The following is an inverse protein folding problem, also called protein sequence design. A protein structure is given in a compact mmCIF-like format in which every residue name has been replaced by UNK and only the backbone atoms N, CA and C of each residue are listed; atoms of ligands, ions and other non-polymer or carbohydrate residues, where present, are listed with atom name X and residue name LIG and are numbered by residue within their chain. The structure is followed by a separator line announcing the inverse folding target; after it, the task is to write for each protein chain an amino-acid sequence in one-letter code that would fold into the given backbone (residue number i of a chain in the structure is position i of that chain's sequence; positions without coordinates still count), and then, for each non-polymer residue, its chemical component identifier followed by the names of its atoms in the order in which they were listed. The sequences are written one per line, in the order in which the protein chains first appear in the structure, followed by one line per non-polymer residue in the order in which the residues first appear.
data_IF_252875048307
#
_entry.id   IF_252875048307
#
_cell.length_a   1.000
_cell.length_b   1.000
_cell.length_c   1.000
_cell.angle_alpha   90.00
_cell.angle_beta   90.00
_cell.angle_gamma   90.00
#
_symmetry.space_group_name_H-M   'P 1'
#
loop_
_entity.id
_entity.type
_entity.pdbx_description
1 polymer ?
#
# COMPACT_ATOMS: atom_id res chain seq x y z
N UNK A 1 10.38 10.56 -3.58
CA UNK A 1 9.86 10.29 -2.31
C UNK A 1 8.42 9.79 -2.42
N UNK A 2 7.69 8.18 -2.27
CA UNK A 2 6.04 8.27 -2.42
C UNK A 2 5.44 8.14 -1.78
N UNK A 3 4.60 8.40 -0.97
CA UNK A 3 3.69 8.33 0.06
C UNK A 3 2.25 7.95 -0.67
N UNK A 4 1.73 6.96 -0.35
CA UNK A 4 0.45 6.28 -0.25
C UNK A 4 -0.24 5.91 0.75
N UNK A 5 -1.23 7.19 0.93
CA UNK A 5 -1.67 7.11 2.56
C UNK A 5 -3.58 6.08 2.47
N UNK A 6 -3.39 5.36 3.43
CA UNK A 6 -4.31 4.21 2.86
C UNK A 6 -5.76 4.88 4.20
N UNK A 7 -6.84 5.20 3.36
CA UNK A 7 -7.91 6.12 4.25
C UNK A 7 -9.27 4.57 3.92
N UNK A 8 -9.83 4.21 4.86
CA UNK A 8 -11.22 4.15 4.88
C UNK A 8 -12.31 4.12 3.59
N UNK A 9 -12.62 3.63 2.97
CA UNK A 9 -13.66 3.91 2.18
C UNK A 9 -15.16 4.65 2.36
N UNK A 10 -15.83 3.99 3.77
CA UNK A 10 -16.81 4.66 4.17
C UNK A 10 -16.67 6.29 4.70
N UNK A 11 -15.20 6.14 5.35
CA UNK A 11 -15.67 7.36 6.43
C UNK A 11 -14.22 8.80 5.99
N UNK A 12 -13.59 7.88 5.10
CA UNK A 12 -12.00 8.88 4.70
C UNK A 12 -11.37 8.48 6.03
N UNK A 13 -11.07 7.59 6.92
CA UNK A 13 -10.10 8.25 8.55
C UNK A 13 -9.33 7.07 7.96
N UNK A 14 -7.76 7.72 8.21
CA UNK A 14 -6.41 6.54 8.39
C UNK A 14 -6.84 5.63 8.60
N UNK A 15 -6.31 4.63 7.67
CA UNK A 15 -6.51 2.76 7.74
C UNK A 15 -4.80 2.30 8.00
N UNK A 16 -4.71 2.63 9.35
CA UNK A 16 -3.66 2.02 9.76
C UNK A 16 -3.39 0.58 9.73
N UNK A 17 -4.01 -0.66 10.06
CA UNK A 17 -4.02 -1.77 10.36
C UNK A 17 -4.10 -2.29 8.38
N UNK A 18 -4.42 -1.42 7.80
CA UNK A 18 -4.62 -1.97 5.84
C UNK A 18 -3.16 -1.72 5.46
N UNK A 19 -2.48 -0.37 6.29
CA UNK A 19 -1.08 0.21 5.95
C UNK A 19 0.13 -0.87 6.14
N UNK A 20 -0.25 -1.51 7.45
CA UNK A 20 0.43 -2.32 8.50
C UNK A 20 0.10 -3.63 7.45
N UNK A 21 -0.60 -4.02 7.12
CA UNK A 21 -1.19 -5.46 6.05
C UNK A 21 -0.20 -5.16 5.01
N UNK A 22 -0.36 -4.13 3.94
CA UNK A 22 0.43 -4.12 2.87
C UNK A 22 1.92 -4.07 3.75
N UNK A 23 2.45 -3.45 4.37
CA UNK A 23 3.86 -3.89 4.78
C UNK A 23 4.15 -5.22 4.76
N UNK A 24 3.44 -5.60 5.71
CA UNK A 24 3.73 -7.44 6.00
C UNK A 24 3.85 -7.92 4.33
N UNK A 25 2.75 -7.89 4.02
CA UNK A 25 2.92 -8.57 2.06
C UNK A 25 3.85 -8.00 1.43
N UNK A 26 4.29 -6.57 1.58
CA UNK A 26 5.49 -6.61 0.79
C UNK A 26 6.63 -6.82 1.19
N UNK A 27 7.21 -7.07 2.78
CA UNK A 27 8.63 -7.54 2.80
C UNK A 27 8.17 -9.39 3.00
N UNK A 28 6.78 -9.84 2.96
CA UNK A 28 6.87 -11.08 2.37
C UNK A 28 7.32 -11.63 1.06
N UNK A 29 7.60 -10.45 -0.23
CA UNK A 29 7.50 -10.74 -1.22
C UNK A 29 8.94 -10.04 -1.97
N UNK A 30 9.72 -9.78 -0.36
CA UNK A 30 11.36 -9.27 -0.72
C UNK A 30 11.04 -7.64 -1.17
N UNK A 31 10.10 -6.71 -0.79
CA UNK A 31 9.82 -5.19 -0.91
C UNK A 31 9.74 -4.43 0.42
N UNK A 32 11.16 -4.03 0.93
CA UNK A 32 10.27 -2.79 2.23
C UNK A 32 9.81 -1.90 1.47
N UNK A 33 9.22 -1.69 2.39
CA UNK A 33 8.52 -0.12 2.25
C UNK A 33 8.21 0.34 3.89
N UNK A 34 8.23 1.76 3.99
CA UNK A 34 8.36 2.57 5.42
C UNK A 34 6.75 2.37 5.85
N UNK A 35 6.21 2.80 6.92
CA UNK A 35 5.05 3.25 7.45
C UNK A 35 4.80 4.14 8.41
N UNK A 36 4.78 5.10 8.69
CA UNK A 36 4.13 6.27 9.18
C UNK A 36 3.09 7.25 8.68
N UNK A 37 3.08 8.70 9.87
CA UNK A 37 2.49 9.42 9.15
C UNK A 37 0.55 9.20 9.33
N UNK A 38 -0.10 10.06 9.65
CA UNK A 38 -1.40 10.01 9.83
C UNK A 38 -1.92 8.56 10.68
N UNK A 39 -1.42 8.67 11.66
CA UNK A 39 -1.87 7.55 12.39
C UNK A 39 -1.25 6.27 12.12
N UNK A 40 0.25 6.54 11.33
CA UNK A 40 0.76 5.28 10.65
C UNK A 40 -0.10 4.27 9.44
N UNK A 41 -0.56 5.23 8.75
CA UNK A 41 -1.69 4.94 7.59
C UNK A 41 -0.80 5.39 6.03
N UNK A 42 0.00 5.67 5.95
CA UNK A 42 1.15 6.42 4.97
C UNK A 42 1.86 5.30 4.97
N UNK A 43 1.96 4.53 3.29
CA UNK A 43 3.21 3.59 3.01
C UNK A 43 4.18 4.91 1.75
N UNK A 44 5.16 4.53 2.24
CA UNK A 44 6.29 4.97 2.10
C UNK A 44 7.32 4.22 0.92
N UNK A 45 7.63 4.41 -0.89
CA UNK A 45 8.65 3.44 -0.79
C UNK A 45 9.54 5.11 -1.75
N UNK A 46 11.17 4.23 -0.81
CA UNK A 46 12.41 5.05 -0.88
C UNK A 46 13.05 4.56 -1.72
N UNK A 47 12.81 4.16 -2.94
CA UNK A 47 13.96 3.11 -3.91
C UNK A 47 15.40 4.11 -3.80
N UNK A 48 16.42 3.27 -4.13
CA UNK A 48 17.70 4.14 -4.39
C UNK A 48 17.47 4.88 -6.09
N UNK A 49 18.01 6.36 -5.33
CA UNK A 49 18.37 7.22 -6.72
C UNK A 49 18.71 6.51 -7.91
N UNK A 50 19.70 5.32 -7.56
CA UNK A 50 20.06 4.57 -9.08
C UNK A 50 19.24 3.50 -9.93
N UNK A 51 17.97 2.92 -8.92
CA UNK A 51 17.38 2.08 -9.83
C UNK A 51 16.58 2.46 -10.83
N UNK A 52 16.21 1.72 -11.67
CA UNK A 52 15.89 1.49 -12.67
C UNK A 52 13.98 1.90 -12.73
N UNK A 53 13.46 2.86 -13.71
CA UNK A 53 12.33 2.82 -13.69
C UNK A 53 11.68 1.23 -13.97
N UNK A 54 11.52 0.49 -14.50
CA UNK A 54 11.76 -1.16 -14.56
C UNK A 54 11.47 -1.88 -13.12
N UNK A 55 12.47 -1.60 -12.42
CA UNK A 55 12.86 -1.97 -10.74
C UNK A 55 11.30 -1.37 -10.13
N UNK A 56 11.21 0.14 -10.47
CA UNK A 56 10.13 0.87 -9.55
C UNK A 56 8.82 0.08 -10.50
N UNK A 57 8.89 -0.22 -11.23
CA UNK A 57 7.50 -0.94 -11.97
C UNK A 57 7.25 -2.20 -11.54
N UNK A 58 8.41 -3.10 -11.21
CA UNK A 58 8.02 -4.34 -10.24
C UNK A 58 7.92 -3.92 -8.93
N UNK A 59 8.14 -2.91 -8.33
CA UNK A 59 7.81 -3.22 -6.61
C UNK A 59 6.42 -2.64 -6.73
N UNK A 60 6.07 -1.77 -7.70
CA UNK A 60 4.65 -1.38 -7.67
C UNK A 60 3.52 -2.57 -8.83
N UNK A 61 4.12 -3.72 -8.90
CA UNK A 61 3.45 -4.49 -9.28
C UNK A 61 3.09 -5.60 -8.11
N UNK A 62 4.19 -5.54 -7.56
CA UNK A 62 4.33 -6.73 -6.23
C UNK A 62 2.49 -6.80 -4.66
N UNK A 63 2.24 -5.30 -4.47
CA UNK A 63 0.88 -5.19 -4.36
C UNK A 63 0.52 -4.63 -6.03
N UNK A 64 -0.71 -4.95 -6.02
CA UNK A 64 -1.40 -4.42 -7.16
C UNK A 64 -1.35 -2.98 -7.05
N UNK A 65 -0.55 -2.09 -7.24
CA UNK A 65 -0.31 -0.41 -6.92
C UNK A 65 -0.01 -0.26 -8.40
N UNK A 66 -0.99 -0.56 -9.77
CA UNK A 66 -0.85 -0.06 -10.71
C UNK A 66 -1.12 1.36 -11.30
N UNK A 67 0.11 2.02 -11.70
CA UNK A 67 0.41 2.98 -12.04
C UNK A 67 -0.94 4.19 -13.34
N UNK A 68 -1.30 3.38 -13.67
CA UNK A 68 -2.42 3.76 -14.80
C UNK A 68 -3.52 3.97 -14.21
N UNK A 69 -4.38 3.55 -13.01
CA UNK A 69 -5.70 3.63 -12.48
C UNK A 69 -5.27 3.94 -10.69
N UNK A 70 -4.20 4.94 -10.52
CA UNK A 70 -3.91 5.24 -8.84
C UNK A 70 -4.54 6.35 -8.60
N UNK A 71 -5.82 6.23 -8.02
CA UNK A 71 -7.24 6.33 -6.98
C UNK A 71 -7.53 5.15 -5.87
N UNK A 72 -7.14 4.13 -5.89
CA UNK A 72 -7.98 3.24 -5.70
C UNK A 72 -6.70 1.88 -5.07
N UNK A 73 -6.37 1.36 -4.25
CA UNK A 73 -5.99 -0.17 -3.64
C UNK A 73 -6.95 -0.60 -3.51
N UNK A 74 -6.91 -2.03 -4.23
CA UNK A 74 -7.72 -3.30 -4.45
C UNK A 74 -7.32 -4.14 -3.57
N UNK A 75 -7.33 -4.74 -2.45
CA UNK A 75 -6.91 -5.73 -1.69
C UNK A 75 -7.65 -6.93 -2.39
N UNK A 76 -6.99 -7.97 -2.42
CA UNK A 76 -7.50 -9.24 -3.01
C UNK A 76 -7.34 -9.82 -1.14
N UNK A 77 -8.42 -10.86 -0.78
CA UNK A 77 -8.48 -11.49 0.29
C UNK A 77 -7.51 -12.45 0.90
N UNK A 78 -6.70 -12.93 -0.28
CA UNK A 78 -5.18 -13.32 -0.09
C UNK A 78 -4.17 -12.78 0.66
N UNK A 79 -4.28 -11.14 0.54
CA UNK A 79 -3.79 -10.19 1.59
C UNK A 79 -3.36 -9.78 3.14
N UNK A 80 -5.09 -10.42 3.64
CA UNK A 80 -5.27 -10.55 5.26
C UNK A 80 -5.07 -11.70 5.91
N UNK A 81 -4.45 -11.75 6.94
CA UNK A 81 -4.41 -12.69 7.84
C UNK A 81 -5.35 -13.53 7.84
N UNK A 82 -5.30 -14.93 7.99
CA UNK A 82 -6.45 -15.90 8.14
C UNK A 82 -7.81 -15.18 9.16
N UNK A 83 -7.58 -14.68 10.29
CA UNK A 83 -8.15 -14.12 11.37
C UNK A 83 -8.78 -13.08 10.90
N UNK A 84 -8.11 -12.06 9.96
CA UNK A 84 -8.57 -10.55 9.35
C UNK A 84 -9.80 -10.84 8.30
N UNK A 85 -11.18 -10.51 9.09
CA UNK A 85 -12.11 -10.36 8.19
C UNK A 85 -11.78 -9.28 6.71
N UNK A 86 -11.41 -9.71 5.77
CA UNK A 86 -11.19 -8.74 4.36
C UNK A 86 -12.64 -7.90 4.92
N UNK A 87 -11.98 -6.23 4.62
CA UNK A 87 -13.00 -5.62 4.49
C UNK A 87 -13.42 -5.60 2.85
N UNK A 88 -14.46 -5.98 2.03
CA UNK A 88 -15.08 -5.43 1.04
C UNK A 88 -14.81 -4.25 0.53
N UNK A 89 -13.65 -3.49 0.14
CA UNK A 89 -13.69 -2.00 0.05
C UNK A 89 -12.35 -1.64 -0.98
N UNK A 90 -12.61 -0.93 -1.71
CA UNK A 90 -11.54 -0.40 -2.34
C UNK A 90 -10.90 0.70 -1.40
N UNK A 91 -10.03 0.77 -0.84
CA UNK A 91 -9.01 1.84 0.00
C UNK A 91 -9.03 2.95 -0.96
N UNK A 92 -9.16 3.95 -0.80
CA UNK A 92 -8.86 5.22 -1.35
C UNK A 92 -7.53 6.16 -1.07
N UNK A 93 -6.97 6.01 -2.13
CA UNK A 93 -4.94 6.31 -2.09
C UNK A 93 -5.16 7.92 -2.52
N UNK A 94 -4.38 9.14 -1.52
CA UNK A 94 -4.08 10.39 -1.45
C UNK A 94 -2.28 10.08 -1.81
N UNK A 95 -2.28 11.00 -2.63
CA UNK A 95 -0.62 11.15 -2.91
C UNK A 95 -0.30 12.68 -1.97
N UNK A 96 1.14 12.57 -1.36
CA UNK A 96 1.85 13.48 -0.85
C UNK A 96 3.04 13.36 -1.35
#
# INVERSE_FOLDING_TARGET
MWGIEMANPGDGRPAATIASAIQTYALRHGLIVERGEREDAVIRLLPPLSVTAEVVDMACATPNISSRRMRRVTMSSSWYPPWATPPTGCYSCRWK
#
